data_IF_135404145985
#
_entry.id   IF_135404145985
#
_cell.length_a   1.000
_cell.length_b   1.000
_cell.length_c   1.000
_cell.angle_alpha   90.00
_cell.angle_beta   90.00
_cell.angle_gamma   90.00
#
_symmetry.space_group_name_H-M   'P 1'
#
loop_
_entity.id
_entity.type
_entity.pdbx_description
1 polymer ?
#
# COMPACT_ATOMS: atom_id res chain seq x y z
N UNK A 1 12.58 -7.05 -9.77
CA UNK A 1 13.07 -5.63 -9.16
C UNK A 1 12.35 -4.59 -9.52
N UNK A 2 11.97 -3.54 -8.83
CA UNK A 2 11.77 -2.28 -9.06
C UNK A 2 12.79 -1.37 -9.85
N UNK A 3 12.81 -1.16 -10.95
CA UNK A 3 13.84 -0.28 -11.71
C UNK A 3 13.88 1.06 -12.02
N UNK A 4 12.74 1.57 -11.71
CA UNK A 4 12.38 2.98 -12.53
C UNK A 4 11.75 3.73 -11.07
N UNK A 5 11.82 4.97 -11.67
CA UNK A 5 11.10 5.76 -10.79
C UNK A 5 9.71 6.06 -10.97
N UNK A 6 8.97 6.37 -12.23
CA UNK A 6 7.90 5.99 -13.18
C UNK A 6 6.76 5.12 -11.84
N UNK A 7 7.79 3.58 -11.89
CA UNK A 7 7.04 2.36 -11.47
C UNK A 7 6.78 2.64 -10.24
N UNK A 8 7.96 2.81 -9.32
CA UNK A 8 7.75 3.53 -7.89
C UNK A 8 6.79 4.40 -8.20
N UNK A 9 6.77 5.32 -8.60
CA UNK A 9 5.33 6.39 -8.20
C UNK A 9 4.12 6.07 -8.47
N UNK A 10 3.93 5.11 -9.79
CA UNK A 10 2.76 4.19 -9.96
C UNK A 10 2.17 3.46 -8.50
N UNK A 11 3.67 2.66 -8.29
CA UNK A 11 3.39 1.75 -6.63
C UNK A 11 2.54 2.20 -5.30
N UNK A 12 3.30 3.75 -5.46
CA UNK A 12 2.80 4.61 -3.86
C UNK A 12 1.86 5.10 -4.43
N UNK A 13 1.03 5.74 -5.90
CA UNK A 13 -0.16 6.29 -5.96
C UNK A 13 -0.99 5.25 -5.81
N UNK A 14 -0.68 3.95 -6.15
CA UNK A 14 -1.87 2.50 -6.37
C UNK A 14 -2.01 2.28 -4.79
N UNK A 15 -0.95 2.32 -4.05
CA UNK A 15 -1.25 1.95 -2.61
C UNK A 15 -1.62 2.83 -1.74
N UNK A 16 -1.47 3.94 -2.09
CA UNK A 16 -2.01 4.97 -1.13
C UNK A 16 -3.76 5.24 -1.48
N UNK A 17 -4.17 5.09 -2.59
CA UNK A 17 -5.07 4.83 -2.91
C UNK A 17 -6.09 3.98 -2.54
N UNK A 18 -5.65 2.51 -2.51
CA UNK A 18 -5.97 1.51 -1.73
C UNK A 18 -6.03 1.38 -0.25
N UNK A 19 -5.25 2.22 0.29
CA UNK A 19 -5.25 2.50 1.89
C UNK A 19 -6.30 3.51 2.18
N UNK A 20 -6.69 4.46 1.37
CA UNK A 20 -7.59 5.49 1.74
C UNK A 20 -9.16 4.60 1.82
N UNK A 21 -8.93 3.65 0.40
CA UNK A 21 -10.43 2.97 0.38
C UNK A 21 -10.52 1.65 1.88
N UNK A 22 -9.58 1.42 2.39
CA UNK A 22 -9.89 0.77 3.75
C UNK A 22 -10.77 1.09 4.45
N UNK A 23 -11.61 0.31 5.01
CA UNK A 23 -12.51 0.44 5.47
C UNK A 23 -12.18 0.04 7.10
N UNK A 24 -12.19 0.49 8.07
CA UNK A 24 -11.88 0.06 9.62
C UNK A 24 -12.71 0.11 10.69
N UNK A 25 -13.24 -0.87 11.41
CA UNK A 25 -14.04 -0.98 12.07
C UNK A 25 -13.64 -1.40 13.37
N UNK A 26 -13.60 -0.60 14.70
CA UNK A 26 -13.35 -1.40 15.84
C UNK A 26 -14.83 -1.81 16.71
N UNK A 27 -14.71 -2.78 17.52
CA UNK A 27 -15.57 -3.44 18.62
C UNK A 27 -15.15 -3.57 19.67
N UNK A 28 -15.36 -3.04 20.75
CA UNK A 28 -14.20 -3.24 21.86
C UNK A 28 -15.23 -4.02 22.50
N UNK A 29 -14.23 -5.57 23.55
CA UNK A 29 -14.85 -6.41 23.94
C UNK A 29 -14.16 -6.86 25.45
N UNK A 30 -15.15 -7.06 26.78
CA UNK A 30 -14.20 -7.16 27.97
C UNK A 30 -13.41 -8.19 28.02
N UNK A 31 -12.28 -8.73 27.72
CA UNK A 31 -11.82 -9.88 28.24
C UNK A 31 -11.08 -10.45 29.55
N UNK A 32 -11.47 -11.26 30.31
CA UNK A 32 -11.33 -11.88 31.55
C UNK A 32 -10.27 -13.10 31.43
N UNK A 33 -9.02 -12.29 31.88
CA UNK A 33 -7.94 -13.45 31.58
C UNK A 33 -8.24 -14.38 32.40
N UNK A 34 -7.96 -15.97 32.21
CA UNK A 34 -7.91 -17.02 32.53
C UNK A 34 -6.69 -16.58 33.73
N UNK A 35 -6.29 -16.82 34.13
CA UNK A 35 -5.28 -16.25 35.04
C UNK A 35 -5.55 -15.20 35.92
N UNK A 36 -6.30 -14.19 36.11
CA UNK A 36 -6.81 -13.31 36.59
C UNK A 36 -7.88 -12.40 36.25
N UNK A 37 -9.11 -13.03 36.58
CA UNK A 37 -10.91 -12.90 36.33
C UNK A 37 -10.49 -11.20 37.19
N UNK A 38 -10.12 -11.49 37.99
CA UNK A 38 -10.71 -9.84 39.34
C UNK A 38 -10.07 -8.84 38.18
N UNK A 39 -9.50 -8.51 37.30
CA UNK A 39 -8.69 -7.94 36.48
C UNK A 39 -9.19 -7.60 35.02
N UNK A 40 -10.22 -7.82 34.55
CA UNK A 40 -10.56 -7.68 33.24
C UNK A 40 -9.83 -6.14 32.62
N UNK A 41 -9.87 -6.08 31.14
CA UNK A 41 -9.56 -5.77 30.39
C UNK A 41 -10.38 -5.03 29.12
N UNK A 42 -10.22 -4.06 27.85
CA UNK A 42 -10.95 -3.97 26.79
C UNK A 42 -9.44 -4.20 26.02
N UNK A 43 -10.39 -5.25 25.15
CA UNK A 43 -9.10 -5.66 23.73
C UNK A 43 -10.40 -5.31 22.70
N UNK A 44 -10.16 -4.34 21.48
CA UNK A 44 -10.68 -3.91 20.34
C UNK A 44 -10.15 -4.86 18.99
N UNK A 45 -11.07 -5.27 18.94
CA UNK A 45 -11.31 -6.04 17.71
C UNK A 45 -11.96 -5.50 16.22
N UNK A 46 -10.40 -5.17 15.40
CA UNK A 46 -10.66 -4.27 14.25
C UNK A 46 -10.95 -5.27 12.90
N UNK A 47 -11.86 -4.81 12.51
CA UNK A 47 -12.27 -5.73 11.11
C UNK A 47 -11.57 -4.55 9.63
N UNK A 48 -10.54 -4.71 9.14
CA UNK A 48 -10.25 -4.29 8.12
C UNK A 48 -10.60 -4.87 7.01
N UNK A 49 -11.25 -3.81 5.36
CA UNK A 49 -11.72 -4.62 4.61
C UNK A 49 -11.15 -3.55 3.46
N UNK A 50 -10.84 -4.30 2.19
CA UNK A 50 -10.62 -2.80 1.25
C UNK A 50 -12.25 -2.62 0.21
N UNK A 51 -12.23 -1.89 -0.43
CA UNK A 51 -13.24 -1.03 -1.12
C UNK A 51 -13.03 -2.29 -2.57
N UNK A 52 -12.33 -2.63 -3.05
CA UNK A 52 -12.18 -3.12 -4.57
C UNK A 52 -12.95 -4.70 -4.34
N UNK A 53 -13.90 -5.03 -3.48
CA UNK A 53 -14.40 -6.53 -4.01
C UNK A 53 -15.74 -5.92 -4.30
N UNK A 54 -15.92 -5.40 -5.55
CA UNK A 54 -17.36 -4.67 -5.64
C UNK A 54 -18.08 -5.96 -7.06
N UNK A 55 -17.69 -7.04 -7.12
CA UNK A 55 -17.62 -8.14 -7.58
C UNK A 55 -18.72 -9.01 -7.18
N UNK A 56 -20.10 -9.07 -7.22
CA UNK A 56 -21.39 -9.28 -6.23
C UNK A 56 -21.08 -10.89 -6.10
N UNK A 57 -19.79 -11.41 -6.46
CA UNK A 57 -19.70 -13.30 -6.09
C UNK A 57 -18.38 -13.61 -5.42
N UNK A 58 -17.74 -12.71 -4.81
CA UNK A 58 -16.63 -12.91 -3.99
C UNK A 58 -16.69 -12.04 -2.37
N UNK A 59 -16.20 -13.06 -1.66
CA UNK A 59 -16.79 -12.71 -0.12
C UNK A 59 -15.85 -11.47 -0.29
N UNK A 60 -16.56 -10.73 0.71
CA UNK A 60 -15.94 -8.85 0.86
C UNK A 60 -14.56 -9.45 1.67
N UNK A 61 -13.04 -9.08 0.89
CA UNK A 61 -12.19 -9.87 1.69
C UNK A 61 -11.81 -8.68 3.11
N UNK A 62 -11.25 -9.03 3.80
CA UNK A 62 -11.30 -8.50 4.92
C UNK A 62 -10.32 -9.11 6.63
N UNK A 63 -9.27 -8.68 6.95
CA UNK A 63 -8.63 -9.77 7.97
C UNK A 63 -9.05 -8.88 9.28
N UNK A 64 -8.82 -9.41 10.45
CA UNK A 64 -9.03 -9.04 11.95
C UNK A 64 -8.07 -9.07 12.33
N UNK A 65 -7.59 -7.95 13.63
CA UNK A 65 -6.92 -7.42 13.83
C UNK A 65 -7.04 -7.28 15.63
N UNK A 66 -6.43 -7.94 16.38
CA UNK A 66 -6.83 -7.90 18.07
C UNK A 66 -6.18 -7.48 18.71
N UNK A 67 -6.12 -5.97 18.94
CA UNK A 67 -5.16 -5.54 20.24
C UNK A 67 -5.72 -4.46 21.25
N UNK A 68 -5.42 -4.71 22.48
CA UNK A 68 -5.46 -4.14 23.61
C UNK A 68 -4.59 -2.59 23.55
N UNK A 69 -5.37 -1.58 24.15
CA UNK A 69 -4.59 -0.24 24.25
C UNK A 69 -2.87 -0.28 24.29
N UNK A 70 -2.66 -0.93 25.01
CA UNK A 70 -0.84 -1.21 25.23
C UNK A 70 -0.48 -1.81 24.62
N UNK A 71 -0.77 -3.04 23.60
CA UNK A 71 -0.23 -2.93 22.71
C UNK A 71 0.35 -1.83 21.22
N UNK A 72 -0.55 -1.11 21.11
CA UNK A 72 -0.66 0.19 20.49
C UNK A 72 0.03 0.65 21.09
N UNK A 73 0.23 1.26 22.16
CA UNK A 73 0.87 1.98 23.00
C UNK A 73 2.89 1.44 23.02
N UNK A 74 2.69 -0.17 23.28
CA UNK A 74 4.38 -0.44 23.18
C UNK A 74 4.74 -0.14 21.53
N UNK A 75 4.05 -0.63 20.49
CA UNK A 75 4.20 -0.03 19.02
C UNK A 75 4.68 1.14 19.21
N UNK A 76 4.06 2.19 19.32
CA UNK A 76 4.18 3.23 19.38
C UNK A 76 5.10 3.94 20.03
N UNK A 77 5.64 3.73 21.19
CA UNK A 77 6.49 3.67 22.46
C UNK A 77 7.93 3.17 21.44
N UNK A 78 8.12 1.75 20.97
CA UNK A 78 9.56 1.35 19.75
C UNK A 78 9.19 2.32 18.80
N UNK A 79 8.53 2.58 18.13
CA UNK A 79 8.88 3.71 17.33
C UNK A 79 9.55 4.93 17.29
N UNK A 80 8.72 5.41 18.44
CA UNK A 80 9.40 6.62 19.19
C UNK A 80 10.63 6.67 19.84
N UNK A 81 11.18 5.91 20.42
CA UNK A 81 12.65 5.46 20.93
C UNK A 81 13.35 5.26 19.89
N UNK A 82 12.99 4.95 18.68
CA UNK A 82 13.96 4.57 17.59
C UNK A 82 13.99 5.85 16.55
N UNK A 83 13.04 7.26 16.43
CA UNK A 83 13.04 8.10 15.73
C UNK A 83 14.36 8.98 15.44
N UNK A 84 15.22 8.87 16.52
CA UNK A 84 16.33 9.74 15.72
C UNK A 84 16.96 8.88 14.75
N UNK A 85 17.43 7.35 14.65
CA UNK A 85 17.85 6.52 14.46
C UNK A 85 17.38 6.65 12.84
N UNK A 86 16.22 6.09 12.76
CA UNK A 86 15.51 6.17 11.39
C UNK A 86 15.30 7.21 10.32
N UNK A 87 15.02 8.90 10.94
CA UNK A 87 14.83 9.94 10.99
C UNK A 87 16.43 10.37 10.09
N UNK A 88 17.62 9.79 10.65
CA UNK A 88 18.86 10.15 10.02
C UNK A 88 19.16 9.54 9.00
N UNK A 89 18.26 8.13 9.15
CA UNK A 89 18.62 7.09 7.94
C UNK A 89 17.52 7.51 6.81
N UNK A 90 16.96 7.86 6.89
CA UNK A 90 15.65 8.12 5.64
C UNK A 90 16.39 9.63 5.20
N UNK A 91 16.53 10.81 5.98
CA UNK A 91 17.40 11.82 5.57
C UNK A 91 18.43 11.80 4.28
N UNK A 92 19.25 10.85 4.96
CA UNK A 92 20.34 10.10 3.67
C UNK A 92 20.57 9.76 2.58
N UNK A 93 19.01 9.55 2.32
CA UNK A 93 18.39 8.57 1.04
C UNK A 93 17.94 9.41 -0.02
N UNK A 94 17.64 11.07 0.22
CA UNK A 94 17.14 11.97 -0.51
C UNK A 94 15.65 12.01 -0.35
N UNK A 95 15.31 12.51 -1.73
CA UNK A 95 13.47 12.57 -1.68
C UNK A 95 12.73 11.93 -1.60
N UNK A 96 12.89 10.32 -2.59
CA UNK A 96 12.01 9.64 -2.08
C UNK A 96 11.85 8.70 -0.77
N UNK A 97 12.49 9.44 0.47
CA UNK A 97 12.25 9.07 1.99
C UNK A 97 11.34 10.61 2.08
N UNK A 98 11.04 11.24 1.96
CA UNK A 98 11.13 12.39 2.37
C UNK A 98 9.09 12.00 2.90
N UNK A 99 8.41 11.37 1.90
CA UNK A 99 7.37 10.78 2.32
C UNK A 99 7.23 10.21 3.22
N UNK A 100 8.14 9.20 3.41
CA UNK A 100 7.96 8.00 4.40
C UNK A 100 8.50 8.67 5.52
N UNK A 101 9.46 9.85 5.81
CA UNK A 101 9.65 10.08 7.09
C UNK A 101 8.52 11.09 7.83
N UNK A 102 7.72 12.61 6.65
CA UNK A 102 6.58 12.19 7.42
C UNK A 102 5.38 11.42 8.03
N UNK A 103 5.49 10.11 7.12
CA UNK A 103 3.99 9.14 7.54
C UNK A 103 5.00 8.73 8.76
N UNK A 104 6.23 7.85 9.15
CA UNK A 104 7.01 7.48 10.20
C UNK A 104 7.04 8.71 11.60
N UNK A 105 6.94 9.77 11.24
CA UNK A 105 6.67 10.84 12.11
C UNK A 105 5.36 10.87 12.57
N UNK A 106 4.45 10.92 11.85
CA UNK A 106 2.73 10.58 12.21
C UNK A 106 3.16 9.71 12.91
N UNK A 107 3.12 8.30 12.58
CA UNK A 107 3.18 6.85 13.02
C UNK A 107 4.15 7.28 14.81
N UNK A 108 5.32 8.28 14.87
CA UNK A 108 5.53 7.64 16.36
C UNK A 108 5.75 9.74 16.72
N UNK A 109 4.66 10.32 15.83
CA UNK A 109 4.55 11.49 16.51
C UNK A 109 3.57 12.25 17.95
N UNK A 110 3.31 13.03 17.85
CA UNK A 110 2.64 13.22 19.54
C UNK A 110 1.24 12.75 19.43
N UNK A 111 0.74 12.64 18.66
CA UNK A 111 -0.97 12.38 18.48
C UNK A 111 -1.00 10.96 18.57
N UNK A 112 -0.62 10.37 19.86
CA UNK A 112 -0.93 9.08 20.38
C UNK A 112 -2.12 9.01 21.74
N UNK A 113 -3.49 8.13 21.42
CA UNK A 113 -3.92 8.30 22.53
C UNK A 113 -3.25 8.66 24.08
N UNK A 114 -3.59 9.57 25.10
CA UNK A 114 -3.32 9.28 26.52
C UNK A 114 -3.28 8.12 27.10
N UNK A 115 -2.33 8.19 27.81
CA UNK A 115 -2.77 6.66 29.25
C UNK A 115 -3.55 7.16 30.11
N UNK A 116 -4.78 6.75 30.74
CA UNK A 116 -5.60 6.64 31.37
C UNK A 116 -4.78 5.54 32.69
N UNK A 117 -4.55 6.58 33.41
CA UNK A 117 -4.31 5.08 34.65
C UNK A 117 -5.45 5.17 35.97
N UNK A 118 -6.54 4.54 35.33
CA UNK A 118 -7.99 4.08 35.76
C UNK A 118 -8.36 3.18 34.95
N UNK A 119 -9.72 2.48 35.56
CA UNK A 119 -10.15 1.42 34.72
C UNK A 119 -11.29 2.19 33.63
N UNK A 120 -11.22 1.77 32.42
CA UNK A 120 -11.71 1.71 31.14
C UNK A 120 -13.20 2.36 31.34
N UNK A 121 -13.89 3.71 31.42
CA UNK A 121 -14.92 4.40 31.62
C UNK A 121 -15.44 3.74 30.32
N UNK A 122 -17.22 4.33 29.77
CA UNK A 122 -17.35 4.06 28.03
C UNK A 122 -16.69 5.21 27.62
N UNK A 123 -16.86 6.51 28.20
CA UNK A 123 -16.01 7.86 27.27
C UNK A 123 -14.77 7.18 26.89
N UNK A 124 -13.79 6.53 28.04
CA UNK A 124 -12.55 6.12 27.14
C UNK A 124 -12.28 5.24 26.36
N UNK A 125 -13.61 4.35 26.44
CA UNK A 125 -13.35 3.20 25.48
C UNK A 125 -13.65 3.93 24.17
N UNK A 126 -14.79 4.98 24.12
CA UNK A 126 -14.92 5.23 22.69
C UNK A 126 -14.10 6.59 22.33
N UNK A 127 -13.57 6.69 23.05
CA UNK A 127 -12.33 7.88 22.33
C UNK A 127 -11.09 7.00 21.78
N UNK A 128 -10.57 5.87 22.36
CA UNK A 128 -9.47 5.13 22.61
C UNK A 128 -9.94 4.21 20.87
N UNK A 129 -11.48 3.94 21.10
CA UNK A 129 -11.94 3.31 19.45
C UNK A 129 -11.90 4.13 18.08
N UNK A 130 -12.19 5.14 18.50
CA UNK A 130 -11.98 6.34 17.40
C UNK A 130 -10.44 6.54 16.82
N UNK A 131 -9.42 7.08 18.05
CA UNK A 131 -8.32 7.30 17.91
C UNK A 131 -7.56 6.13 17.24
N UNK A 132 -7.81 4.91 17.84
CA UNK A 132 -7.05 3.54 17.58
C UNK A 132 -7.64 3.23 16.01
N UNK A 133 -8.38 3.54 15.52
CA UNK A 133 -8.59 2.97 14.30
C UNK A 133 -7.94 3.85 13.42
N UNK A 134 -7.80 5.38 13.53
CA UNK A 134 -7.04 6.25 13.00
C UNK A 134 -5.64 6.08 12.72
N UNK A 135 -5.15 5.41 14.30
CA UNK A 135 -3.85 5.12 14.60
C UNK A 135 -3.43 3.98 13.35
N UNK A 136 -4.46 3.06 13.66
CA UNK A 136 -4.12 2.14 12.52
C UNK A 136 -4.23 1.91 11.04
N UNK A 137 -5.11 3.19 10.72
CA UNK A 137 -5.09 3.65 9.08
C UNK A 137 -3.60 4.16 8.91
N UNK A 138 -3.24 4.89 9.83
CA UNK A 138 -1.83 5.71 9.75
C UNK A 138 -0.24 4.22 9.92
N UNK A 139 -0.89 3.35 10.28
CA UNK A 139 0.54 2.12 10.67
C UNK A 139 0.08 1.66 9.02
N UNK A 140 -0.90 1.49 8.56
CA UNK A 140 -1.15 0.85 7.12
C UNK A 140 -0.61 1.50 6.01
N UNK A 141 -0.11 2.86 6.34
CA UNK A 141 -0.23 3.78 5.07
C UNK A 141 1.32 4.13 5.16
N UNK A 142 1.59 3.57 6.77
CA UNK A 142 3.61 3.28 6.75
C UNK A 142 4.19 1.67 5.83
N UNK A 143 3.31 0.97 6.09
CA UNK A 143 3.74 -0.10 5.77
C UNK A 143 3.53 -0.65 4.54
N UNK A 144 2.34 0.02 3.74
CA UNK A 144 2.54 -0.16 2.28
C UNK A 144 3.62 0.95 1.55
N UNK A 145 4.05 1.79 2.30
CA UNK A 145 5.14 3.00 1.73
C UNK A 145 6.31 2.67 1.89
N UNK A 146 6.82 1.93 2.99
CA UNK A 146 8.16 1.23 2.97
C UNK A 146 7.83 -0.16 2.31
N UNK A 147 7.02 -1.19 1.92
CA UNK A 147 6.84 -1.96 1.51
C UNK A 147 7.76 -1.65 0.23
N UNK A 148 6.87 -0.68 -0.85
CA UNK A 148 7.33 -0.37 -2.30
C UNK A 148 8.72 -0.05 -2.39
N UNK A 149 9.51 1.36 -1.31
CA UNK A 149 10.88 1.54 -1.07
C UNK A 149 11.80 0.52 -1.06
N UNK A 150 11.79 -0.39 0.04
CA UNK A 150 12.24 -1.49 0.59
C UNK A 150 12.25 -2.39 -0.58
N UNK A 151 11.55 -2.69 -1.67
CA UNK A 151 11.25 -3.35 -3.09
C UNK A 151 12.27 -2.60 -3.99
N UNK A 152 12.50 -1.69 -4.16
CA UNK A 152 13.15 -0.78 -5.04
C UNK A 152 14.65 -0.30 -4.58
N UNK A 153 15.71 -1.47 -4.37
CA UNK A 153 16.82 -1.37 -3.67
C UNK A 153 17.72 -0.59 -4.79
N UNK A 154 17.53 -0.77 -6.26
CA UNK A 154 18.77 0.58 -6.86
C UNK A 154 18.06 1.66 -7.04
N UNK A 155 17.38 2.23 -6.01
CA UNK A 155 16.70 4.12 -6.12
C UNK A 155 17.43 4.27 -4.68
N UNK A 156 18.18 3.38 -4.23
CA UNK A 156 18.65 3.62 -2.82
C UNK A 156 20.25 3.83 -3.26
N UNK A 157 20.70 5.24 -2.91
CA UNK A 157 21.96 5.31 -3.27
C UNK A 157 22.96 5.07 -2.37
N UNK A 158 23.64 4.34 -2.81
CA UNK A 158 25.05 4.00 -2.10
C UNK A 158 25.18 2.54 -1.47
N UNK A 159 26.35 2.50 -0.67
CA UNK A 159 26.33 1.16 0.41
C UNK A 159 25.95 1.70 1.68
N UNK A 160 24.53 1.33 1.80
CA UNK A 160 23.81 1.57 3.07
C UNK A 160 23.26 0.66 3.79
N UNK A 161 23.90 -0.21 4.49
CA UNK A 161 23.47 -1.95 5.08
C UNK A 161 22.83 -0.91 6.14
N UNK A 162 23.20 -0.14 7.17
CA UNK A 162 22.89 -0.06 8.26
C UNK A 162 21.74 0.64 8.69
N UNK A 163 21.33 1.72 7.40
CA UNK A 163 20.35 2.13 7.26
C UNK A 163 19.25 1.53 6.46
N UNK A 164 19.13 0.78 6.14
CA UNK A 164 18.39 0.18 5.02
C UNK A 164 17.36 -1.24 6.52
N UNK A 165 18.81 -1.26 7.37
CA UNK A 165 18.58 -2.25 8.45
C UNK A 165 17.42 -1.34 9.75
N UNK A 166 17.93 -0.06 9.83
CA UNK A 166 16.69 0.51 10.65
C UNK A 166 15.50 1.01 9.80
N UNK A 167 15.47 0.85 9.23
CA UNK A 167 13.90 1.00 8.21
C UNK A 167 13.55 -0.26 8.05
N UNK A 168 14.05 -1.52 7.71
CA UNK A 168 13.98 -2.72 7.61
C UNK A 168 13.24 -3.08 8.94
N UNK A 169 13.69 -2.71 10.05
CA UNK A 169 13.43 -2.99 11.73
C UNK A 169 11.97 -2.58 11.76
N UNK A 170 11.69 -1.02 11.49
CA UNK A 170 10.36 -0.23 11.32
C UNK A 170 9.61 -1.24 10.48
N UNK A 171 9.50 -1.22 9.49
CA UNK A 171 8.68 -2.30 8.57
C UNK A 171 8.00 -3.09 9.17
N UNK A 172 9.14 -4.31 9.81
CA UNK A 172 9.03 -5.63 10.80
C UNK A 172 7.93 -5.66 11.86
N UNK A 173 8.14 -4.13 12.59
CA UNK A 173 7.78 -3.79 13.70
C UNK A 173 5.94 -3.89 13.12
N UNK A 174 5.71 -2.87 12.25
CA UNK A 174 4.72 -2.30 11.84
C UNK A 174 3.78 -3.64 11.13
N UNK A 175 4.85 -4.66 10.87
CA UNK A 175 3.86 -5.79 9.75
C UNK A 175 3.14 -6.82 10.76
N UNK A 176 3.73 -6.78 11.53
CA UNK A 176 4.09 -8.18 12.90
C UNK A 176 3.02 -7.41 13.82
N UNK A 177 2.64 -6.14 14.33
CA UNK A 177 1.80 -5.57 14.76
C UNK A 177 0.19 -5.30 13.73
N UNK A 178 0.28 -5.45 12.90
CA UNK A 178 -0.93 -5.54 11.98
C UNK A 178 -1.48 -6.97 11.57
N UNK A 179 -0.24 -8.01 11.64
CA UNK A 179 -1.15 -9.17 11.43
C UNK A 179 -1.32 -9.35 9.64
N UNK A 180 -0.67 -9.20 8.83
CA UNK A 180 -1.01 -8.68 7.50
C UNK A 180 -1.30 -10.51 6.75
N UNK A 181 -2.15 -10.57 6.21
CA UNK A 181 -2.92 -11.98 5.90
C UNK A 181 -1.69 -12.63 4.74
N UNK A 182 -0.87 -13.77 4.60
CA UNK A 182 -0.38 -13.97 3.64
C UNK A 182 -0.36 -14.31 2.04
N UNK A 183 -2.22 -14.08 2.02
CA UNK A 183 -3.09 -13.64 0.80
C UNK A 183 -3.35 -12.45 0.41
N UNK A 184 -2.79 -11.51 1.32
CA UNK A 184 -3.01 -10.26 1.01
C UNK A 184 -1.66 -9.44 0.39
N UNK A 185 -0.51 -10.37 0.94
CA UNK A 185 0.68 -9.75 0.69
C UNK A 185 0.90 -10.87 -1.02
N UNK A 186 0.40 -11.18 -1.04
CA UNK A 186 0.55 -12.37 -2.27
C UNK A 186 -0.61 -11.49 -3.58
N UNK A 187 -1.76 -10.95 -3.05
CA UNK A 187 -2.44 -9.85 -4.08
C UNK A 187 -1.49 -8.81 -4.17
N UNK A 188 -1.04 -7.92 -3.35
CA UNK A 188 -0.10 -6.94 -3.07
C UNK A 188 1.07 -7.22 -4.11
N UNK A 189 1.77 -8.11 -4.22
CA UNK A 189 3.30 -8.85 -4.80
C UNK A 189 2.59 -9.09 -6.25
N UNK A 190 1.72 -9.71 -6.35
CA UNK A 190 0.92 -9.10 -7.79
C UNK A 190 1.00 -8.54 -8.28
N UNK A 191 0.15 -7.60 -8.21
CA UNK A 191 -0.22 -5.90 -8.68
C UNK A 191 1.63 -5.09 -8.71
N UNK A 192 2.26 -5.65 -7.49
CA UNK A 192 3.70 -4.79 -7.86
C UNK A 192 4.18 -5.08 -9.24
N UNK A 193 4.12 -6.79 -9.60
CA UNK A 193 4.82 -7.72 -10.50
C UNK A 193 4.07 -7.09 -12.05
N UNK A 194 2.86 -6.93 -11.97
CA UNK A 194 2.10 -5.78 -13.22
C UNK A 194 2.78 -4.88 -13.48
N UNK A 195 2.49 -4.23 -12.54
CA UNK A 195 3.03 -2.82 -12.47
C UNK A 195 4.32 -2.26 -13.07
N UNK A 196 5.49 -3.06 -12.66
CA UNK A 196 6.52 -3.01 -13.40
C UNK A 196 7.05 -3.63 -14.63
N UNK A 197 6.37 -3.95 -14.78
CA UNK A 197 5.64 -4.09 -16.46
C UNK A 197 5.51 -3.29 -16.97
N UNK A 198 5.00 -2.17 -17.03
CA UNK A 198 4.69 -0.93 -17.29
C UNK A 198 5.35 0.24 -17.84
N UNK A 199 5.66 0.17 -18.82
CA UNK A 199 6.70 1.61 -19.85
C UNK A 199 5.83 2.60 -19.87
N UNK A 200 6.66 3.79 -20.08
CA UNK A 200 6.08 5.39 -19.95
C UNK A 200 5.81 5.34 -21.91
N UNK A 201 4.88 5.96 -21.73
CA UNK A 201 5.25 6.58 -23.61
C UNK A 201 5.32 7.89 -23.56
N UNK A 202 6.31 7.65 -24.53
CA UNK A 202 6.99 9.29 -24.77
C UNK A 202 6.25 9.90 -25.88
N UNK A 203 5.85 11.21 -24.75
CA UNK A 203 5.20 11.91 -26.05
C UNK A 203 6.05 12.92 -27.07
N UNK A 204 6.42 12.64 -27.82
CA UNK A 204 7.44 13.47 -28.46
C UNK A 204 6.74 14.31 -29.84
N UNK A 205 6.98 15.83 -30.10
CA UNK A 205 6.87 16.57 -30.83
C UNK A 205 6.41 16.28 -32.15
N UNK A 206 6.93 14.90 -32.27
CA UNK A 206 6.60 14.42 -34.08
C UNK A 206 5.86 12.97 -34.06
N UNK A 207 5.34 12.49 -32.60
CA UNK A 207 4.52 11.17 -32.83
C UNK A 207 2.89 11.18 -32.93
N UNK A 208 2.58 10.93 -33.99
CA UNK A 208 1.28 10.50 -34.78
C UNK A 208 1.00 9.24 -33.45
N UNK A 209 0.73 9.29 -32.15
CA UNK A 209 -0.04 8.93 -31.91
C UNK A 209 -1.39 8.91 -32.09
N UNK A 210 -1.79 7.67 -33.14
CA UNK A 210 -3.54 7.84 -33.43
C UNK A 210 -3.55 7.70 -32.53
N UNK A 211 -5.08 8.94 -32.32
CA UNK A 211 -5.34 8.71 -31.10
C UNK A 211 -6.39 7.28 -30.73
N UNK A 212 -5.86 6.69 -29.64
CA UNK A 212 -6.31 5.17 -29.92
C UNK A 212 -6.97 5.40 -27.95
N UNK A 213 -8.28 5.62 -28.29
CA UNK A 213 -8.81 6.09 -27.19
C UNK A 213 -9.20 4.82 -26.34
N UNK A 214 -8.29 5.19 -25.16
CA UNK A 214 -8.48 3.98 -24.16
C UNK A 214 -9.61 2.95 -23.58
N UNK A 215 -10.00 2.25 -24.08
CA UNK A 215 -10.70 1.24 -23.94
C UNK A 215 -11.38 0.74 -22.93
N UNK A 216 -11.14 0.92 -21.78
CA UNK A 216 -11.36 0.82 -20.05
C UNK A 216 -12.39 2.43 -19.82
N UNK A 217 -11.50 3.52 -20.33
CA UNK A 217 -12.97 4.55 -20.01
C UNK A 217 -13.74 5.11 -20.47
N UNK A 218 -13.41 4.61 -21.98
CA UNK A 218 -13.53 4.99 -23.81
C UNK A 218 -13.78 6.49 -23.73
N UNK A 219 -12.45 7.05 -23.25
CA UNK A 219 -12.46 8.39 -23.08
C UNK A 219 -11.30 8.83 -24.02
N UNK A 220 -10.96 9.95 -25.10
CA UNK A 220 -9.72 10.03 -26.01
C UNK A 220 -8.47 10.13 -25.29
N UNK A 221 -7.03 10.02 -25.60
CA UNK A 221 -5.87 10.35 -24.92
C UNK A 221 -5.36 11.35 -25.33
N UNK A 222 -6.40 12.49 -25.49
CA UNK A 222 -5.29 13.81 -25.98
C UNK A 222 -5.10 14.25 -24.59
N UNK A 223 -3.42 14.69 -24.51
CA UNK A 223 -2.88 15.75 -23.13
C UNK A 223 -3.77 17.25 -23.51
N UNK A 224 -3.84 17.58 -24.32
CA UNK A 224 -4.53 18.85 -24.48
C UNK A 224 -6.48 18.48 -24.87
N UNK A 225 -6.74 18.68 -23.94
CA UNK A 225 -8.14 19.20 -23.69
C UNK A 225 -9.37 18.13 -24.06
N UNK A 226 -10.17 17.93 -22.20
CA UNK A 226 -10.95 17.00 -22.53
C UNK A 226 -11.24 17.04 -20.97
N UNK A 227 -12.76 17.55 -20.32
CA UNK A 227 -13.02 17.97 -19.41
C UNK A 227 -13.76 16.89 -18.55
N UNK A 228 -12.67 15.77 -17.86
CA UNK A 228 -13.66 15.07 -17.07
C UNK A 228 -12.71 14.81 -15.95
N UNK A 229 -13.23 15.05 -14.56
CA UNK A 229 -12.17 15.82 -13.34
C UNK A 229 -11.69 13.80 -12.77
N UNK A 230 -11.16 13.42 -13.54
CA UNK A 230 -10.61 12.35 -13.09
C UNK A 230 -9.89 10.91 -14.00
N UNK A 231 -9.57 11.60 -15.23
CA UNK A 231 -8.33 11.17 -15.94
C UNK A 231 -7.02 11.23 -15.73
N UNK A 232 -6.60 10.20 -15.55
CA UNK A 232 -4.52 10.46 -15.51
C UNK A 232 -3.95 10.76 -17.02
N UNK A 233 -3.90 12.36 -17.67
CA UNK A 233 -3.10 12.85 -18.72
C UNK A 233 -1.59 11.50 -19.40
N UNK A 234 -0.99 11.12 -18.22
CA UNK A 234 -0.16 9.95 -17.93
C UNK A 234 -0.43 8.29 -18.93
N UNK A 235 -0.03 7.81 -19.61
CA UNK A 235 -0.05 6.84 -20.69
C UNK A 235 0.68 5.59 -20.36
N UNK A 236 0.24 4.58 -20.40
CA UNK A 236 1.19 3.41 -19.70
C UNK A 236 1.17 2.35 -20.91
N UNK A 237 1.76 1.61 -21.50
CA UNK A 237 2.18 0.87 -22.12
C UNK A 237 2.51 -0.56 -21.47
N UNK A 238 1.76 -1.39 -22.34
CA UNK A 238 2.04 -2.80 -21.62
C UNK A 238 3.18 -3.71 -22.83
N UNK A 239 3.55 -4.94 -21.64
CA UNK A 239 4.80 -5.33 -22.76
C UNK A 239 4.26 -5.81 -24.02
N UNK A 240 2.81 -6.01 -24.08
CA UNK A 240 2.37 -6.69 -25.38
C UNK A 240 1.65 -5.36 -26.79
N UNK A 241 2.09 -4.43 -26.14
CA UNK A 241 2.50 -3.15 -27.21
C UNK A 241 1.01 -2.29 -27.09
N UNK A 242 -0.08 -2.37 -26.43
CA UNK A 242 -1.26 -1.94 -25.72
C UNK A 242 -1.21 -0.70 -25.19
N UNK A 243 -1.87 0.62 -24.68
CA UNK A 243 -1.50 1.43 -24.21
C UNK A 243 -3.13 1.89 -23.73
N UNK A 244 -2.88 2.09 -22.82
CA UNK A 244 -3.40 3.18 -22.00
C UNK A 244 -3.61 3.77 -21.12
N UNK A 245 -4.32 4.93 -20.22
CA UNK A 245 -4.45 5.31 -18.81
C UNK A 245 -4.04 5.10 -18.09
N UNK A 246 -3.36 5.34 -17.59
CA UNK A 246 -2.03 4.44 -16.34
C UNK A 246 -3.15 4.36 -15.15
N UNK A 247 -3.64 5.27 -14.87
CA UNK A 247 -4.90 4.45 -13.58
C UNK A 247 -5.89 3.69 -14.04
N UNK A 248 -5.90 4.05 -15.09
CA UNK A 248 -6.99 3.12 -15.71
C UNK A 248 -6.35 1.61 -16.06
N UNK A 249 -5.52 1.13 -16.04
CA UNK A 249 -4.45 0.30 -16.29
C UNK A 249 -4.26 -0.49 -14.59
N UNK A 250 -3.45 0.41 -14.43
CA UNK A 250 -3.03 0.14 -12.60
C UNK A 250 -4.61 -0.57 -11.54
N UNK A 251 -5.53 0.18 -12.08
CA UNK A 251 -6.67 -0.26 -11.43
C UNK A 251 -7.20 -1.46 -12.23
N UNK A 252 -7.47 -1.95 -13.49
CA UNK A 252 -7.82 -2.90 -14.04
C UNK A 252 -6.71 -4.43 -13.27
N UNK A 253 -5.27 -3.73 -13.40
CA UNK A 253 -4.28 -4.97 -12.80
C UNK A 253 -4.69 -5.09 -11.12
N UNK A 254 -5.37 -4.30 -10.39
CA UNK A 254 -5.70 -4.73 -9.23
C UNK A 254 -6.22 -5.89 -8.82
N UNK A 255 -7.36 -6.02 -10.33
CA UNK A 255 -8.67 -7.06 -10.32
C UNK A 255 -8.01 -8.20 -11.07
N UNK A 256 -7.30 -7.93 -11.45
CA UNK A 256 -6.25 -9.20 -12.67
C UNK A 256 -5.33 -9.08 -13.42
N UNK A 257 -4.33 -9.59 -13.44
CA UNK A 257 -2.97 -9.44 -14.38
C UNK A 257 -2.68 -9.98 -15.97
N UNK A 258 -3.91 -9.56 -16.27
CA UNK A 258 -4.25 -9.52 -18.17
C UNK A 258 -4.26 -8.12 -18.50
N UNK A 259 -3.98 -8.49 -19.89
CA UNK A 259 -4.24 -7.14 -20.83
C UNK A 259 -5.90 -6.84 -20.97
N UNK A 260 -6.58 -6.10 -21.14
CA UNK A 260 -8.00 -5.70 -21.18
C UNK A 260 -8.28 -6.03 -22.76
N UNK A 261 -7.15 -5.85 -23.92
CA UNK A 261 -7.34 -5.84 -25.18
C UNK A 261 -7.22 -7.60 -24.99
N UNK A 262 -6.55 -8.31 -25.62
CA UNK A 262 -5.64 -9.36 -25.75
C UNK A 262 -5.37 -10.70 -24.75
N UNK A 263 -6.13 -10.04 -22.97
CA UNK A 263 -5.78 -10.89 -22.52
C UNK A 263 -4.45 -11.81 -21.95
N UNK A 264 -3.39 -11.13 -22.85
CA UNK A 264 -2.35 -12.08 -22.56
C UNK A 264 -2.00 -11.16 -21.28
N UNK A 265 -1.41 -12.38 -20.44
CA UNK A 265 -0.58 -12.10 -18.61
C UNK A 265 0.26 -10.85 -19.16
N UNK A 266 0.27 -10.53 -17.80
CA UNK A 266 1.07 -9.37 -16.94
C UNK A 266 2.21 -9.85 -16.49
N UNK A 267 3.08 -10.06 -16.14
CA UNK A 267 4.10 -10.57 -15.02
C UNK A 267 4.08 -11.38 -14.93
N UNK A 268 3.53 -12.62 -15.71
CA UNK A 268 4.21 -13.86 -15.83
C UNK A 268 4.97 -14.18 -17.16
N UNK A 269 6.50 -14.91 -16.80
CA UNK A 269 7.57 -14.94 -17.99
C UNK A 269 6.71 -15.64 -19.26
N UNK A 270 7.04 -15.13 -20.24
CA UNK A 270 6.45 -15.61 -21.83
C UNK A 270 6.86 -16.99 -21.45
N UNK A 271 5.83 -17.86 -21.54
CA UNK A 271 6.69 -19.30 -22.00
C UNK A 271 6.25 -19.04 -23.82
N UNK A 272 8.03 -19.11 -24.16
CA UNK A 272 8.26 -19.17 -25.05
C UNK A 272 7.51 -20.38 -26.05
N UNK A 273 6.53 -20.22 -26.29
CA UNK A 273 6.25 -21.32 -27.29
C UNK A 273 6.93 -21.11 -28.32
N UNK A 274 8.16 -21.84 -28.62
CA UNK A 274 9.14 -22.01 -29.92
C UNK A 274 8.26 -23.22 -30.42
N UNK A 275 7.85 -22.63 -31.45
CA UNK A 275 7.20 -23.17 -32.78
C UNK A 275 8.02 -23.86 -33.17
N UNK A 276 8.54 -24.68 -33.04
CA UNK A 276 9.34 -25.74 -34.09
C UNK A 276 9.16 -25.51 -35.36
N UNK A 277 8.93 -25.33 -36.31
CA UNK A 277 8.99 -25.40 -37.80
C UNK A 277 9.59 -26.98 -38.14
N UNK A 278 8.39 -27.75 -38.07
CA UNK A 278 8.89 -29.40 -38.74
C UNK A 278 8.98 -28.82 -40.15
N UNK A 279 10.00 -28.93 -40.70
CA UNK A 279 10.25 -29.09 -42.63
C UNK A 279 9.59 -30.13 -43.10
#
# INVERSE_FOLDING_TARGET
>A
MISSQSTVRRLLKARREEVATVSIAARPTTVFDSQDVTAPYTQYIFKLRSASSSSSQAPKEGWKLRKRYSDFYALYQKLRRTRSQWEISCLKQGEAFQSVIEILQRAAGSEFPRKHVRCDTSAIIHERRRQLMDYTRTLLAAYVELEVLLGAPSLLKGNFVDEIVCVNTVFVEIERFLEIPPRRKEIEAQLTRAVVMLEDVKSGPNCEVKAAQCCICLSDNNPSGGSDAGASTEMAQLPCAHIFHEDCIIHWLQCGSTCPMCRRSVGKAASRRIFMAVE
#
